data_IF_023981295443
#
_entry.id   IF_023981295443
#
_cell.length_a   1.000
_cell.length_b   1.000
_cell.length_c   1.000
_cell.angle_alpha   90.00
_cell.angle_beta   90.00
_cell.angle_gamma   90.00
#
_symmetry.space_group_name_H-M   'P 1'
#
loop_
_entity.id
_entity.type
_entity.pdbx_description
1 polymer ?
#
# COMPACT_ATOMS: atom_id res chain seq x y z
N UNK A 1 -6.56 -14.76 4.99
CA UNK A 1 -5.81 -14.54 5.58
C UNK A 1 -5.31 -13.54 6.30
N UNK A 2 -5.43 -13.75 7.98
CA UNK A 2 -4.70 -12.91 8.72
C UNK A 2 -3.60 -12.05 8.86
N UNK A 3 -3.63 -10.87 9.41
CA UNK A 3 -2.32 -10.19 9.19
C UNK A 3 -1.48 -10.82 10.71
N UNK A 4 -0.60 -11.27 10.59
CA UNK A 4 0.11 -11.96 12.01
C UNK A 4 0.50 -10.38 12.45
N UNK A 5 -0.19 -10.16 13.69
CA UNK A 5 0.38 -9.49 14.38
C UNK A 5 1.64 -9.81 15.38
N UNK A 6 2.63 -9.09 15.95
CA UNK A 6 3.32 -9.50 17.19
C UNK A 6 2.71 -9.03 18.36
N UNK A 7 3.06 -9.52 19.41
CA UNK A 7 2.42 -9.20 20.66
C UNK A 7 2.33 -8.23 21.14
N UNK A 8 1.40 -7.66 21.70
CA UNK A 8 0.76 -6.45 21.88
C UNK A 8 0.19 -5.18 20.69
N UNK A 9 0.83 -6.22 19.26
CA UNK A 9 0.41 -5.05 18.39
C UNK A 9 -1.47 -5.00 18.13
N UNK A 10 -1.70 -4.04 17.77
CA UNK A 10 -2.87 -3.61 17.19
C UNK A 10 -3.32 -3.24 16.11
N UNK A 11 -4.17 -3.67 15.61
CA UNK A 11 -4.72 -3.05 14.02
C UNK A 11 -5.67 -2.09 14.36
N UNK A 12 -5.40 -0.87 14.16
CA UNK A 12 -6.08 0.80 14.21
C UNK A 12 -7.04 0.89 12.99
N UNK A 13 -6.52 1.22 11.58
CA UNK A 13 -7.27 1.06 10.38
C UNK A 13 -7.28 0.13 9.53
N UNK A 14 -8.11 -0.35 8.69
CA UNK A 14 -7.76 -1.53 7.71
C UNK A 14 -8.55 -0.62 6.51
N UNK A 15 -7.97 -0.35 5.55
CA UNK A 15 -8.55 0.37 4.72
C UNK A 15 -8.28 -0.27 2.91
N UNK A 16 -8.83 -0.01 2.10
CA UNK A 16 -8.91 -0.31 0.62
C UNK A 16 -8.39 0.59 -0.26
N UNK A 17 -7.94 0.77 -1.24
CA UNK A 17 -8.00 1.37 -2.74
C UNK A 17 -9.18 1.80 -2.86
N UNK A 18 -9.57 2.98 -3.18
CA UNK A 18 -11.12 4.03 -3.40
C UNK A 18 -10.87 3.24 -4.78
N UNK A 19 -12.66 3.24 -5.24
CA UNK A 19 -13.12 2.69 -6.31
C UNK A 19 -12.59 3.62 -7.48
N UNK A 20 -12.22 4.40 -7.56
CA UNK A 20 -12.20 5.23 -8.20
C UNK A 20 -10.87 4.67 -9.15
N UNK A 21 -9.88 4.09 -8.35
CA UNK A 21 -9.13 3.62 -9.48
C UNK A 21 -8.92 2.76 -10.48
N UNK A 22 -10.43 2.44 -10.21
CA UNK A 22 -11.27 1.40 -11.20
C UNK A 22 -11.72 2.22 -12.88
N UNK A 23 -11.61 3.68 -12.89
CA UNK A 23 -12.09 4.59 -14.06
C UNK A 23 -11.42 4.05 -15.27
N UNK A 24 -9.36 3.98 -15.40
CA UNK A 24 -9.29 3.93 -16.37
C UNK A 24 -9.41 2.64 -16.56
N UNK A 25 -9.17 1.34 -15.94
CA UNK A 25 -9.99 0.13 -16.48
C UNK A 25 -11.79 0.20 -17.01
N UNK A 26 -12.42 0.50 -16.82
CA UNK A 26 -13.69 0.96 -17.13
C UNK A 26 -13.65 1.19 -18.00
N UNK A 27 -13.02 2.90 -18.75
CA UNK A 27 -12.67 3.15 -19.57
C UNK A 27 -12.11 2.38 -20.80
N UNK A 28 -10.89 1.32 -20.72
CA UNK A 28 -10.36 0.54 -21.32
C UNK A 28 -11.57 -0.17 -21.62
N UNK A 29 -11.86 -0.77 -21.23
CA UNK A 29 -13.03 -1.68 -21.09
C UNK A 29 -14.07 -1.30 -22.21
N UNK A 30 -14.69 -0.09 -22.20
CA UNK A 30 -15.31 0.24 -22.81
C UNK A 30 -15.12 1.01 -24.27
N UNK A 31 -13.53 1.44 -23.88
CA UNK A 31 -12.84 1.30 -25.37
C UNK A 31 -12.46 0.16 -26.08
N UNK A 32 -12.35 -0.80 -25.21
CA UNK A 32 -11.98 -2.14 -26.10
C UNK A 32 -13.66 -2.70 -26.91
N UNK A 33 -14.53 -2.53 -26.40
CA UNK A 33 -15.79 -3.21 -26.51
C UNK A 33 -16.50 -2.17 -27.93
N UNK A 34 -16.24 -1.44 -27.46
CA UNK A 34 -16.57 -0.50 -29.10
C UNK A 34 -15.72 -0.55 -30.26
N UNK A 35 -14.09 -0.59 -30.22
CA UNK A 35 -13.48 -0.85 -30.79
C UNK A 35 -13.96 -2.32 -31.65
N UNK A 36 -13.86 -2.76 -31.15
CA UNK A 36 -13.94 -4.31 -31.35
C UNK A 36 -15.41 -4.62 -31.74
N UNK A 37 -16.43 -3.82 -31.58
CA UNK A 37 -17.86 -4.24 -32.44
C UNK A 37 -17.58 -3.53 -33.53
N UNK A 38 -16.83 -2.60 -33.56
CA UNK A 38 -16.83 -1.23 -34.94
C UNK A 38 -16.02 -2.43 -35.89
N UNK A 39 -14.85 -3.14 -35.54
CA UNK A 39 -13.87 -3.88 -35.81
C UNK A 39 -14.67 -5.65 -36.49
N UNK A 40 -15.29 -5.84 -35.61
CA UNK A 40 -15.94 -7.19 -36.32
C UNK A 40 -17.33 -6.85 -36.90
N UNK A 41 -17.74 -5.27 -36.90
CA UNK A 41 -19.40 -4.75 -38.12
C UNK A 41 -18.19 -4.42 -39.40
N UNK A 42 -17.39 -4.01 -38.96
CA UNK A 42 -16.28 -3.93 -40.39
C UNK A 42 -16.48 -4.86 -40.99
N UNK A 43 -15.64 -6.10 -40.99
CA UNK A 43 -15.25 -7.25 -41.18
C UNK A 43 -16.28 -7.83 -41.50
N UNK A 44 -17.07 -8.37 -41.01
CA UNK A 44 -18.09 -9.24 -41.44
C UNK A 44 -19.14 -8.81 -42.42
N UNK A 45 -18.99 -6.95 -42.99
CA UNK A 45 -20.18 -6.71 -43.57
C UNK A 45 -19.65 -7.42 -45.37
N UNK A 46 -21.62 -8.02 -45.80
CA UNK A 46 -21.15 -8.44 -47.26
C UNK A 46 -20.72 -7.70 -48.34
N UNK A 47 -20.87 -6.42 -48.39
CA UNK A 47 -20.21 -5.06 -49.32
C UNK A 47 -18.48 -4.81 -49.30
N UNK A 48 -17.97 -5.95 -48.51
CA UNK A 48 -15.99 -5.67 -48.67
C UNK A 48 -15.94 -6.67 -50.15
N UNK A 49 -14.60 -6.04 -50.44
CA UNK A 49 -13.80 -6.88 -51.57
C UNK A 49 -13.53 -8.35 -51.54
N UNK A 50 -13.94 -8.65 -52.53
CA UNK A 50 -13.43 -10.78 -52.32
C UNK A 50 -12.26 -10.73 -51.62
N UNK A 51 -11.40 -10.01 -51.76
CA UNK A 51 -9.78 -10.57 -51.23
C UNK A 51 -10.33 -10.26 -49.85
N UNK A 52 -10.82 -9.78 -49.25
CA UNK A 52 -11.22 -9.02 -47.45
C UNK A 52 -12.12 -10.54 -47.10
N UNK A 53 -13.08 -10.66 -47.72
CA UNK A 53 -13.76 -11.79 -47.54
C UNK A 53 -13.76 -13.12 -47.07
N UNK A 54 -12.31 -13.29 -48.45
CA UNK A 54 -11.47 -14.36 -48.06
C UNK A 54 -11.13 -14.76 -47.07
N UNK A 55 -10.70 -13.79 -46.24
CA UNK A 55 -9.40 -13.53 -44.89
C UNK A 55 -10.50 -13.01 -44.11
N UNK A 56 -11.39 -12.98 -44.01
CA UNK A 56 -12.76 -12.93 -43.16
C UNK A 56 -12.28 -13.32 -41.74
N UNK A 57 -12.45 -14.54 -41.91
CA UNK A 57 -12.56 -15.43 -40.34
C UNK A 57 -11.02 -15.54 -39.78
N UNK A 58 -9.87 -15.50 -40.84
CA UNK A 58 -8.39 -14.81 -39.93
C UNK A 58 -8.56 -13.41 -39.44
N UNK A 59 -8.99 -12.32 -40.29
CA UNK A 59 -9.21 -11.30 -39.24
C UNK A 59 -10.07 -11.36 -37.83
N UNK A 60 -11.17 -12.19 -38.15
CA UNK A 60 -11.92 -11.99 -36.87
C UNK A 60 -11.47 -13.30 -35.68
N UNK A 61 -10.76 -14.09 -35.83
CA UNK A 61 -9.80 -14.55 -35.15
C UNK A 61 -8.84 -13.91 -34.13
N UNK A 62 -8.19 -12.80 -35.07
CA UNK A 62 -7.09 -11.81 -34.63
C UNK A 62 -7.79 -10.88 -34.03
N UNK A 63 -9.24 -10.13 -33.80
CA UNK A 63 -9.77 -9.05 -33.47
C UNK A 63 -10.22 -9.69 -32.04
N UNK A 64 -10.70 -11.15 -32.14
CA UNK A 64 -11.03 -11.84 -30.78
C UNK A 64 -10.02 -12.06 -29.66
N UNK A 65 -8.71 -12.50 -29.99
CA UNK A 65 -7.78 -12.76 -29.44
C UNK A 65 -7.11 -11.42 -29.07
N UNK A 66 -6.79 -10.23 -29.94
CA UNK A 66 -6.67 -9.15 -28.83
C UNK A 66 -7.22 -8.70 -28.52
N UNK A 67 -8.77 -8.78 -28.46
CA UNK A 67 -9.40 -7.63 -27.87
C UNK A 67 -9.31 -8.74 -26.22
N UNK A 68 -9.41 -9.97 -26.23
CA UNK A 68 -9.15 -10.58 -24.77
C UNK A 68 -8.04 -10.27 -24.02
N UNK A 69 -7.16 -10.32 -24.61
CA UNK A 69 -5.50 -9.72 -24.34
C UNK A 69 -6.04 -8.01 -23.78
N UNK A 70 -6.37 -7.70 -24.48
CA UNK A 70 -6.87 -6.12 -24.49
C UNK A 70 -7.35 -5.98 -22.71
N UNK A 71 -8.46 -7.10 -22.80
CA UNK A 71 -9.66 -6.72 -21.60
C UNK A 71 -8.58 -7.48 -20.64
N UNK A 72 -7.82 -8.64 -20.61
CA UNK A 72 -7.40 -8.93 -19.73
C UNK A 72 -6.38 -8.28 -19.05
N UNK A 73 -5.45 -7.56 -19.48
CA UNK A 73 -4.22 -6.51 -19.55
C UNK A 73 -4.79 -5.60 -18.75
N UNK A 74 -5.71 -4.68 -20.04
CA UNK A 74 -6.16 -3.09 -19.78
C UNK A 74 -7.50 -2.94 -18.58
N UNK A 75 -8.31 -4.67 -17.86
CA UNK A 75 -9.55 -4.43 -17.06
C UNK A 75 -9.34 -5.18 -16.01
N UNK A 76 -9.01 -6.80 -16.30
CA UNK A 76 -8.87 -7.86 -15.82
C UNK A 76 -7.79 -7.52 -14.49
N UNK A 77 -6.32 -7.43 -14.96
CA UNK A 77 -4.83 -7.42 -14.02
C UNK A 77 -5.63 -6.20 -13.09
N UNK A 78 -6.19 -4.94 -13.43
CA UNK A 78 -5.89 -3.70 -12.53
C UNK A 78 -7.08 -3.73 -11.86
N UNK A 79 -8.29 -4.50 -12.28
CA UNK A 79 -9.34 -4.59 -10.91
C UNK A 79 -8.81 -6.15 -10.22
N UNK A 80 -8.36 -6.94 -10.56
CA UNK A 80 -8.18 -8.13 -9.17
C UNK A 80 -6.59 -7.06 -8.68
N UNK A 81 -5.61 -6.40 -9.01
CA UNK A 81 -4.47 -5.68 -8.52
C UNK A 81 -5.53 -4.74 -7.32
N UNK A 82 -6.41 -3.95 -7.71
CA UNK A 82 -7.74 -3.11 -6.57
C UNK A 82 -8.20 -4.37 -5.60
N UNK A 83 -8.83 -5.30 -6.09
CA UNK A 83 -9.50 -5.88 -4.99
C UNK A 83 -8.38 -6.69 -3.80
N UNK A 84 -6.79 -6.75 -4.24
CA UNK A 84 -6.29 -7.51 -3.52
C UNK A 84 -5.28 -6.56 -2.83
N UNK A 85 -5.18 -5.17 -2.88
CA UNK A 85 -4.77 -4.13 -2.35
C UNK A 85 -5.18 -3.85 -1.09
N UNK A 86 -4.94 -4.24 0.44
CA UNK A 86 -5.34 -3.76 1.70
C UNK A 86 -3.63 -2.88 2.50
N UNK A 87 -4.35 -1.89 3.07
CA UNK A 87 -3.46 -1.18 3.95
C UNK A 87 -3.85 -1.33 5.18
N UNK A 88 -3.23 -1.70 6.36
CA UNK A 88 -3.33 -1.49 7.69
C UNK A 88 -2.50 -0.49 8.30
N UNK A 89 -3.26 -0.04 8.97
CA UNK A 89 -2.48 1.20 9.85
C UNK A 89 -2.61 -0.03 11.40
N UNK A 90 -1.28 -0.14 12.15
CA UNK A 90 -1.00 -0.72 13.08
C UNK A 90 -0.19 0.11 14.17
N UNK A 91 -0.41 -0.10 15.50
CA UNK A 91 0.27 0.56 16.62
C UNK A 91 1.76 0.96 16.33
N UNK A 92 2.48 -0.05 15.54
CA UNK A 92 3.78 -0.05 15.37
C UNK A 92 4.17 0.18 14.07
N UNK A 93 3.63 -0.47 13.02
CA UNK A 93 3.81 0.10 11.90
C UNK A 93 2.34 -0.09 11.02
N UNK A 94 2.81 0.50 9.46
CA UNK A 94 1.99 0.31 8.30
C UNK A 94 2.23 -0.71 7.40
N UNK A 95 1.00 -1.70 6.99
CA UNK A 95 1.47 -2.70 6.32
C UNK A 95 0.27 -3.04 5.10
N UNK A 96 1.44 -2.81 3.81
CA UNK A 96 0.26 -3.18 2.38
C UNK A 96 0.80 -4.43 2.06
N UNK A 97 -0.70 -4.89 2.35
CA UNK A 97 -0.72 -6.35 1.64
C UNK A 97 -0.99 -6.95 0.44
N UNK A 98 -0.67 -7.71 -0.25
CA UNK A 98 -1.39 -8.19 -1.72
C UNK A 98 -1.73 -9.45 -0.93
N UNK A 99 -3.35 -9.67 -1.45
CA UNK A 99 -4.28 -11.09 -0.82
C UNK A 99 -4.18 -12.27 -1.98
N UNK A 100 -3.56 -11.54 -3.76
CA UNK A 100 -3.23 -12.77 -4.36
C UNK A 100 -1.61 -12.21 -5.09
N UNK A 101 -0.96 -13.34 -5.03
CA UNK A 101 0.50 -12.98 -5.40
C UNK A 101 1.14 -12.63 -4.61
N UNK A 102 2.33 -12.54 -5.04
CA UNK A 102 3.60 -12.15 -4.30
C UNK A 102 3.49 -11.90 -3.07
N UNK A 103 4.47 -12.72 -2.00
CA UNK A 103 3.88 -11.90 -0.50
C UNK A 103 5.08 -10.93 0.46
N UNK A 104 4.86 -10.05 -1.14
CA UNK A 104 5.55 -8.74 -0.87
C UNK A 104 4.88 -7.66 0.10
N UNK A 105 4.40 -7.99 1.25
CA UNK A 105 3.53 -7.06 2.45
C UNK A 105 4.87 -6.61 2.33
N UNK A 106 4.38 -4.74 2.05
CA UNK A 106 5.59 -3.65 1.98
C UNK A 106 4.58 -3.11 3.70
N UNK A 107 6.07 -3.47 4.22
CA UNK A 107 6.34 -3.20 5.76
C UNK A 107 6.65 -1.93 6.03
N UNK A 108 6.12 -0.98 6.52
CA UNK A 108 6.87 0.51 7.00
C UNK A 108 6.65 0.70 8.35
N UNK A 109 8.11 0.83 9.26
CA UNK A 109 7.71 0.29 10.74
C UNK A 109 7.52 2.28 11.06
N UNK A 110 6.51 2.35 12.10
CA UNK A 110 6.48 3.75 11.96
C UNK A 110 7.67 4.44 12.82
N UNK A 111 8.81 3.74 13.28
CA UNK A 111 9.98 4.08 13.91
C UNK A 111 11.20 4.79 13.07
N UNK A 112 10.83 4.52 11.87
CA UNK A 112 11.77 4.68 10.02
C UNK A 112 10.70 5.92 10.01
N UNK A 113 9.47 6.50 10.18
CA UNK A 113 8.70 7.18 9.20
C UNK A 113 9.21 8.80 9.79
N UNK A 114 9.83 9.67 9.07
CA UNK A 114 9.99 10.59 8.95
C UNK A 114 9.08 11.88 9.02
N UNK A 115 8.50 11.49 7.65
CA UNK A 115 7.29 12.57 7.37
C UNK A 115 6.27 12.00 6.35
N UNK A 116 5.04 12.38 6.79
CA UNK A 116 3.91 11.81 5.98
C UNK A 116 3.02 13.06 5.24
N UNK A 117 3.01 12.98 3.77
CA UNK A 117 2.81 14.43 3.06
C UNK A 117 0.81 13.43 2.32
N UNK A 118 0.46 13.84 2.55
CA UNK A 118 -1.10 13.96 1.86
C UNK A 118 -0.94 14.93 0.51
N UNK A 119 -1.69 14.16 -0.61
CA UNK A 119 -1.77 15.18 -1.83
C UNK A 119 -2.39 14.18 -2.83
N UNK A 120 -3.89 15.54 -3.13
CA UNK A 120 -5.09 15.07 -3.32
C UNK A 120 -4.87 16.05 -4.56
N UNK A 121 -5.26 15.39 -5.86
CA UNK A 121 -5.82 16.13 -6.97
C UNK A 121 -7.33 16.53 -6.98
N UNK A 122 -7.38 17.64 -7.62
CA UNK A 122 -8.99 17.74 -7.61
C UNK A 122 -10.07 17.27 -7.88
N UNK A 123 -9.78 16.49 -8.68
CA UNK A 123 -10.80 15.07 -9.31
C UNK A 123 -10.79 14.27 -8.06
N UNK A 124 -9.67 13.86 -7.04
CA UNK A 124 -9.56 13.13 -6.01
C UNK A 124 -10.30 13.73 -4.71
N UNK A 125 -10.17 15.33 -4.46
CA UNK A 125 -10.92 16.04 -3.56
C UNK A 125 -12.36 15.79 -3.69
N UNK A 126 -12.85 16.03 -4.96
CA UNK A 126 -14.13 15.48 -5.20
C UNK A 126 -14.47 14.38 -4.66
N UNK A 127 -13.98 13.33 -4.64
CA UNK A 127 -14.22 11.98 -4.14
C UNK A 127 -13.87 11.61 -2.84
N UNK A 128 -13.53 12.32 -2.10
CA UNK A 128 -12.81 12.33 -0.76
C UNK A 128 -11.84 11.36 -0.80
N UNK A 129 -10.96 11.09 -1.79
CA UNK A 129 -9.88 10.21 -2.04
C UNK A 129 -8.18 11.39 -2.04
N UNK A 130 -7.18 10.10 -1.69
CA UNK A 130 -6.12 10.89 -2.33
C UNK A 130 -5.03 10.41 -2.24
N UNK A 131 -3.77 10.54 -2.10
CA UNK A 131 -2.62 10.38 -2.18
C UNK A 131 -1.93 10.28 -0.77
N UNK A 132 -1.54 9.31 -0.39
CA UNK A 132 -0.42 9.21 1.10
C UNK A 132 0.47 9.28 0.63
N UNK A 133 1.94 9.86 1.22
CA UNK A 133 3.31 10.07 0.72
C UNK A 133 4.05 9.69 1.72
N UNK A 134 4.64 9.03 2.36
CA UNK A 134 5.25 8.34 3.64
C UNK A 134 6.99 8.35 2.71
N UNK A 135 7.55 9.33 3.90
CA UNK A 135 8.68 9.36 3.72
C UNK A 135 9.81 8.49 4.71
N UNK A 136 10.36 7.73 4.48
CA UNK A 136 10.82 6.95 5.48
C UNK A 136 12.34 6.17 5.00
N UNK A 137 13.05 5.88 6.19
CA UNK A 137 14.51 5.22 6.17
C UNK A 137 14.93 5.72 7.56
N UNK A 138 16.49 4.89 7.44
CA UNK A 138 17.45 4.57 8.44
C UNK A 138 18.41 5.49 8.01
N UNK A 139 19.54 6.49 8.75
CA UNK A 139 20.91 6.15 8.49
C UNK A 139 21.65 7.12 6.80
N UNK A 140 20.48 8.42 7.11
CA UNK A 140 20.39 9.44 5.37
C UNK A 140 20.35 8.36 4.70
N UNK A 141 19.44 7.68 4.38
CA UNK A 141 18.71 7.21 3.17
C UNK A 141 17.19 6.85 3.24
N UNK A 142 16.71 7.81 2.30
CA UNK A 142 15.02 8.65 2.69
C UNK A 142 14.41 7.71 1.78
N UNK A 143 13.80 6.74 1.25
CA UNK A 143 12.87 6.07 0.68
C UNK A 143 11.67 7.03 0.64
N UNK A 144 10.62 6.97 -0.74
CA UNK A 144 9.64 7.57 -0.97
C UNK A 144 9.09 6.37 -1.06
N UNK A 145 7.23 6.50 -0.14
CA UNK A 145 6.79 5.85 -0.59
C UNK A 145 5.23 5.74 -0.60
N UNK A 146 5.15 6.18 -1.90
CA UNK A 146 3.30 6.25 -2.53
C UNK A 146 2.15 5.79 -1.91
N UNK A 147 1.10 5.74 -1.33
CA UNK A 147 -0.20 5.02 -0.96
C UNK A 147 -0.92 5.63 -2.06
N UNK A 148 -1.37 5.21 -3.20
CA UNK A 148 -2.59 5.99 -3.94
C UNK A 148 -4.14 5.62 -3.53
N UNK A 149 -4.82 6.20 -3.83
CA UNK A 149 -6.16 6.44 -4.10
C UNK A 149 -6.89 5.98 -2.66
N UNK A 150 -6.83 6.33 -1.10
CA UNK A 150 -6.88 6.21 0.00
C UNK A 150 -8.28 6.94 -0.48
N UNK A 151 -9.66 6.26 0.34
CA UNK A 151 -10.73 6.91 0.54
C UNK A 151 -10.25 7.37 1.87
N UNK A 152 -10.93 8.51 2.44
CA UNK A 152 -11.22 9.61 3.39
C UNK A 152 -9.77 9.42 4.40
N UNK A 153 -8.55 10.09 2.78
CA UNK A 153 -7.61 10.73 3.23
C UNK A 153 -7.19 11.32 4.56
N UNK A 154 -7.93 12.37 4.63
CA UNK A 154 -7.83 13.81 5.55
C UNK A 154 -8.30 12.92 6.73
N UNK A 155 -9.24 11.62 7.25
CA UNK A 155 -9.46 11.34 8.33
C UNK A 155 -8.37 10.11 8.63
N UNK A 156 -7.75 9.21 7.19
CA UNK A 156 -6.38 8.71 7.63
C UNK A 156 -5.46 9.24 7.72
N UNK A 157 -5.22 10.76 7.46
CA UNK A 157 -3.91 11.06 7.61
C UNK A 157 -3.83 11.67 9.30
N UNK A 158 -5.29 12.40 10.00
CA UNK A 158 -5.25 12.82 11.04
C UNK A 158 -5.15 11.61 12.10
N UNK A 159 -5.31 10.33 11.88
CA UNK A 159 -5.34 8.97 12.97
C UNK A 159 -3.44 8.52 12.47
N UNK A 160 -3.04 8.67 11.61
CA UNK A 160 -1.69 8.62 11.26
C UNK A 160 -0.69 9.41 12.20
N UNK A 161 -1.26 11.18 12.32
CA UNK A 161 -0.70 11.62 12.47
C UNK A 161 -0.92 11.23 14.19
N UNK A 162 -2.09 11.14 14.98
CA UNK A 162 -2.35 11.13 16.40
C UNK A 162 -1.30 9.63 16.77
N UNK A 163 -1.56 8.69 16.15
CA UNK A 163 -0.56 7.53 16.36
C UNK A 163 0.70 7.27 16.31
N UNK A 164 1.51 8.21 15.20
CA UNK A 164 2.69 8.75 15.36
C UNK A 164 3.12 8.95 16.63
N UNK A 165 2.51 10.27 17.22
CA UNK A 165 2.78 11.07 18.52
C UNK A 165 2.51 10.29 19.47
N UNK A 166 1.83 9.09 19.19
CA UNK A 166 1.31 8.07 20.42
C UNK A 166 2.63 7.35 20.76
N UNK A 167 3.25 6.74 19.49
CA UNK A 167 4.76 5.82 19.41
C UNK A 167 5.47 6.78 19.61
N UNK A 168 5.61 7.52 19.51
CA UNK A 168 7.33 8.44 19.62
C UNK A 168 6.87 8.41 21.13
N UNK A 169 5.91 9.07 22.18
CA UNK A 169 5.65 8.99 23.23
C UNK A 169 6.01 7.67 24.67
N UNK A 170 5.36 6.95 23.65
CA UNK A 170 5.72 5.36 24.21
C UNK A 170 7.06 4.70 24.11
N UNK A 171 7.77 5.19 22.75
CA UNK A 171 9.19 5.34 22.86
C UNK A 171 10.45 6.02 23.78
N UNK A 172 9.77 7.21 24.15
CA UNK A 172 10.68 7.88 24.82
C UNK A 172 10.29 7.64 26.53
N UNK A 173 8.88 7.26 26.41
CA UNK A 173 8.47 6.63 28.10
C UNK A 173 9.64 5.04 28.14
N UNK A 174 9.85 3.93 27.39
CA UNK A 174 10.47 2.77 27.12
C UNK A 174 11.73 3.25 27.56
N UNK A 175 12.18 4.43 26.75
CA UNK A 175 14.15 4.79 26.43
C UNK A 175 14.47 5.29 28.29
N UNK A 176 13.42 6.19 29.06
CA UNK A 176 13.45 6.93 30.25
C UNK A 176 13.50 5.41 31.20
N UNK A 177 12.37 4.89 30.90
CA UNK A 177 12.01 3.38 32.01
C UNK A 177 13.47 3.25 31.84
N UNK A 178 14.16 2.15 30.93
CA UNK A 178 15.27 1.92 30.36
C UNK A 178 16.54 2.19 31.26
N UNK A 179 16.62 3.87 30.78
CA UNK A 179 17.71 4.49 31.01
C UNK A 179 17.78 4.52 32.83
N UNK A 180 16.50 4.73 33.61
CA UNK A 180 16.03 4.65 35.06
C UNK A 180 16.86 3.31 35.49
N UNK A 181 16.21 2.22 35.06
CA UNK A 181 16.58 1.06 35.49
C UNK A 181 18.38 0.62 35.44
N UNK A 182 19.01 0.96 34.72
CA UNK A 182 20.29 0.84 34.36
C UNK A 182 21.26 1.89 35.24
N UNK A 183 20.59 2.95 36.03
CA UNK A 183 21.01 3.80 37.21
C UNK A 183 20.98 2.32 38.08
N UNK A 184 19.67 2.70 38.55
CA UNK A 184 19.29 1.57 39.51
C UNK A 184 20.27 0.07 39.75
N UNK A 185 20.14 -0.58 39.06
CA UNK A 185 21.18 -1.58 39.03
C UNK A 185 22.93 -1.18 38.66
N UNK A 186 23.54 -0.10 38.21
CA UNK A 186 24.66 1.05 38.66
C UNK A 186 25.21 0.92 39.97
N UNK A 187 24.06 1.65 40.47
CA UNK A 187 24.01 2.06 41.95
C UNK A 187 24.08 0.56 43.11
N UNK A 188 23.54 -0.89 42.67
CA UNK A 188 23.78 -1.63 43.74
C UNK A 188 24.60 -2.52 42.87
N UNK A 189 25.28 -2.13 42.29
CA UNK A 189 26.81 -2.59 42.12
C UNK A 189 28.07 -2.52 42.33
N UNK A 190 27.67 -0.53 43.11
CA UNK A 190 29.19 -0.29 44.02
C UNK A 190 28.49 -0.22 45.18
N UNK A 191 27.76 -0.60 45.83
CA UNK A 191 27.59 -1.01 47.15
C UNK A 191 28.10 -2.50 47.67
N UNK A 192 27.86 -3.60 46.49
CA UNK A 192 28.48 -4.83 46.84
C UNK A 192 30.14 -4.74 46.70
N UNK A 193 30.80 -3.80 45.39
CA UNK A 193 31.71 -3.33 45.86
C UNK A 193 32.33 -3.12 47.09
N UNK A 194 31.92 -2.41 47.48
CA UNK A 194 32.57 -1.35 48.79
C UNK A 194 32.72 -2.18 50.41
N UNK A 195 31.86 -3.74 49.92
CA UNK A 195 32.24 -4.42 50.89
C UNK A 195 33.37 -5.77 51.17
N UNK A 196 33.86 -5.63 50.06
CA UNK A 196 35.34 -6.34 50.41
C UNK A 196 36.44 -6.35 50.61
N UNK A 197 36.46 -4.68 50.89
CA UNK A 197 38.02 -3.90 50.79
C UNK A 197 38.49 -4.25 52.50
N UNK A 198 37.92 -4.55 53.77
CA UNK A 198 37.97 -4.26 54.77
C UNK A 198 38.42 -5.51 55.78
N UNK A 199 39.89 -5.80 55.89
CA UNK A 199 40.48 -6.88 56.42
C UNK A 199 41.62 -7.76 56.08
N UNK A 200 42.95 -6.99 56.49
CA UNK A 200 44.31 -7.20 56.73
C UNK A 200 45.02 -6.35 57.03
N UNK A 201 45.23 -6.38 58.59
CA UNK A 201 46.65 -5.58 58.97
C UNK A 201 46.67 -6.42 60.06
#
# INVERSE_FOLDING_TARGET
MLLKLVDGEQAIIRTRAHHRALIPAAINLLGTIALLSFLLGYFTRDTQPAFIQHYSHIAVFLIWTVGLLAVGIGTVKPLVTWLNRLTYLTTERIVQKNFLGAPQARVIPLALLSQHEMRQSALQEMAGAGDLVLIHGAYGQHQRTKIRDMPDIERFNKILAQELGDYRRRAQARAAAAQQAQYAAGLRGDVHGASFGGGRA
#
